data_IF_857159874933
#
_entry.id   IF_857159874933
#
_cell.length_a   1.000
_cell.length_b   1.000
_cell.length_c   1.000
_cell.angle_alpha   90.00
_cell.angle_beta   90.00
_cell.angle_gamma   90.00
#
_symmetry.space_group_name_H-M   'P 1'
#
loop_
_entity.id
_entity.type
_entity.pdbx_description
1 polymer ?
#
# COMPACT_ATOMS: atom_id res chain seq x y z
N UNK A 1 14.23 -9.15 18.58
CA UNK A 1 13.32 -8.27 18.06
C UNK A 1 12.09 -8.87 17.83
N UNK A 2 11.19 -7.59 18.34
CA UNK A 2 9.89 -7.85 18.39
C UNK A 2 9.33 -7.84 16.83
N UNK A 3 8.18 -8.65 16.69
CA UNK A 3 7.73 -8.97 15.14
C UNK A 3 7.19 -7.44 14.72
N UNK A 4 7.89 -7.83 13.56
CA UNK A 4 6.91 -5.81 12.74
C UNK A 4 4.91 -6.38 12.71
N UNK A 5 4.48 -5.24 13.16
CA UNK A 5 3.31 -5.30 12.53
C UNK A 5 2.73 -5.52 11.05
N UNK A 6 1.75 -6.45 10.61
CA UNK A 6 1.42 -6.76 9.63
C UNK A 6 0.69 -5.71 8.65
N UNK A 7 1.74 -5.39 7.58
CA UNK A 7 1.14 -4.07 7.03
C UNK A 7 0.71 -4.76 5.46
N UNK A 8 1.31 -5.64 5.25
CA UNK A 8 0.75 -6.34 3.91
C UNK A 8 -1.31 -5.76 3.26
N UNK A 9 -1.10 -5.08 2.83
CA UNK A 9 -2.18 -4.81 2.42
C UNK A 9 -2.20 -3.38 2.11
N UNK A 10 -1.93 -3.06 3.13
CA UNK A 10 -2.30 -1.00 3.51
C UNK A 10 -1.43 -0.31 2.49
N UNK A 11 -1.60 0.96 2.46
CA UNK A 11 -1.47 2.26 1.53
C UNK A 11 0.04 2.47 2.70
N UNK A 12 0.82 2.73 1.40
CA UNK A 12 1.96 3.04 2.39
C UNK A 12 1.61 4.02 3.39
N UNK A 13 1.51 5.12 3.04
CA UNK A 13 0.89 5.66 4.16
C UNK A 13 0.82 5.60 5.55
N UNK A 14 -0.21 4.67 5.29
CA UNK A 14 -1.02 3.71 6.71
C UNK A 14 0.30 2.60 7.13
N UNK A 15 1.50 1.77 6.64
CA UNK A 15 2.28 1.02 6.68
C UNK A 15 3.66 1.76 7.23
N UNK A 16 3.81 3.58 6.84
CA UNK A 16 4.51 3.92 7.59
C UNK A 16 4.25 4.30 8.70
N UNK A 17 3.07 5.07 9.02
CA UNK A 17 2.53 5.78 10.16
C UNK A 17 2.62 4.12 11.24
N UNK A 18 2.48 2.83 11.05
CA UNK A 18 2.38 1.81 11.77
C UNK A 18 4.09 1.64 12.15
N UNK A 19 4.72 1.51 10.85
CA UNK A 19 6.20 1.44 11.35
C UNK A 19 6.75 2.02 12.36
N UNK A 20 6.79 3.93 12.27
CA UNK A 20 6.94 5.02 12.74
C UNK A 20 6.35 4.66 14.71
N UNK A 21 5.62 4.07 14.29
CA UNK A 21 5.12 3.75 16.03
C UNK A 21 5.59 2.82 16.76
N UNK A 22 6.30 1.94 16.06
CA UNK A 22 6.67 0.45 16.62
C UNK A 22 7.69 0.73 17.01
N UNK A 23 8.32 0.44 18.38
CA UNK A 23 9.42 1.33 19.30
C UNK A 23 10.33 0.57 18.77
N UNK A 24 11.73 1.27 18.25
CA UNK A 24 13.18 1.17 17.68
C UNK A 24 12.99 1.87 16.20
N UNK A 25 14.44 2.61 16.36
CA UNK A 25 14.74 3.31 15.42
C UNK A 25 15.31 2.29 14.00
N UNK A 26 13.87 1.96 13.22
CA UNK A 26 13.87 0.46 12.09
C UNK A 26 14.31 2.33 10.65
N UNK A 27 15.35 1.37 10.33
CA UNK A 27 15.19 2.33 8.71
C UNK A 27 14.14 1.83 7.94
N UNK A 28 13.27 2.61 7.26
CA UNK A 28 12.43 2.28 6.48
C UNK A 28 12.86 2.32 5.37
N UNK A 29 12.70 0.94 4.15
CA UNK A 29 13.13 1.39 3.06
C UNK A 29 12.18 1.47 1.58
N UNK A 30 11.54 1.84 1.01
CA UNK A 30 10.64 1.62 0.10
C UNK A 30 11.11 1.39 -1.16
N UNK A 31 10.80 0.12 -2.17
CA UNK A 31 10.90 -0.49 -3.26
C UNK A 31 9.52 0.14 -3.97
N UNK A 32 9.50 0.86 -5.27
CA UNK A 32 8.16 0.84 -5.91
C UNK A 32 8.31 -0.20 -6.79
N UNK A 33 7.14 -1.01 -6.99
CA UNK A 33 7.46 -1.83 -8.23
C UNK A 33 7.20 -1.49 -9.32
N UNK A 34 8.01 -1.78 -10.56
CA UNK A 34 7.78 -1.09 -11.97
C UNK A 34 6.33 -1.90 -12.71
N UNK A 35 5.02 -1.32 -12.60
CA UNK A 35 4.10 -1.76 -13.25
C UNK A 35 4.51 -1.62 -14.40
N UNK A 36 4.00 -2.90 -15.80
CA UNK A 36 3.43 -2.93 -17.14
C UNK A 36 3.07 -1.66 -17.17
N UNK A 37 3.10 -0.90 -18.46
CA UNK A 37 2.57 0.66 -18.51
C UNK A 37 0.95 0.82 -18.53
N UNK A 38 0.90 1.50 -17.60
CA UNK A 38 -0.85 1.82 -17.06
C UNK A 38 -1.87 2.15 -18.50
N UNK A 39 -2.42 1.09 -18.68
CA UNK A 39 -4.13 1.74 -19.62
C UNK A 39 -4.56 3.14 -19.26
N UNK A 40 -4.09 3.35 -18.00
CA UNK A 40 -5.13 4.69 -17.73
C UNK A 40 -4.56 5.40 -17.64
N UNK A 41 -3.36 5.60 -17.94
CA UNK A 41 -2.47 6.71 -17.69
C UNK A 41 -1.89 7.86 -16.63
N UNK A 42 -0.92 8.58 -16.31
CA UNK A 42 -1.07 9.15 -15.37
C UNK A 42 -0.11 8.05 -14.35
N UNK A 43 -0.01 8.99 -12.93
CA UNK A 43 0.59 8.11 -12.06
C UNK A 43 -0.72 7.52 -10.89
N UNK A 44 -0.50 6.37 -10.53
CA UNK A 44 -0.80 5.63 -9.25
C UNK A 44 -1.99 7.00 -7.95
N UNK A 45 -3.52 6.31 -7.87
CA UNK A 45 -3.33 7.42 -6.65
C UNK A 45 -2.78 6.77 -5.54
N UNK A 46 -2.83 6.21 -5.43
CA UNK A 46 -1.53 5.44 -3.81
C UNK A 46 -0.67 3.77 -4.15
N UNK A 47 0.29 3.26 -3.35
CA UNK A 47 0.81 2.47 -3.31
C UNK A 47 0.56 2.00 -2.43
N UNK A 48 0.37 0.21 -2.33
CA UNK A 48 0.01 -0.65 -1.92
C UNK A 48 1.16 -1.55 -1.52
N UNK A 49 1.43 -1.84 0.10
CA UNK A 49 2.46 -2.92 0.52
C UNK A 49 2.31 -4.11 -0.07
N UNK A 50 2.51 -5.17 -1.25
CA UNK A 50 2.54 -6.60 -1.30
C UNK A 50 3.33 -7.60 -0.55
N UNK A 51 4.69 -6.71 -0.33
CA UNK A 51 5.86 -7.83 0.52
C UNK A 51 6.43 -7.16 1.36
N UNK A 52 6.76 -7.29 2.31
CA UNK A 52 7.91 -7.05 3.62
C UNK A 52 8.81 -7.88 3.50
N UNK A 53 10.07 -7.30 3.94
CA UNK A 53 11.35 -7.65 4.21
C UNK A 53 11.73 -6.91 5.42
N UNK A 54 12.32 -7.64 6.22
CA UNK A 54 13.55 -7.64 7.74
C UNK A 54 14.72 -7.61 7.41
N UNK A 55 15.04 -6.67 7.60
CA UNK A 55 17.07 -6.97 7.77
C UNK A 55 17.25 -6.07 8.53
N UNK A 56 18.18 -6.74 9.62
CA UNK A 56 19.05 -6.38 10.64
C UNK A 56 17.69 -5.02 11.45
N UNK A 57 18.40 -3.91 11.22
CA UNK A 57 17.77 -2.43 11.39
C UNK A 57 17.42 -2.06 10.38
N UNK A 58 16.81 -2.63 9.03
CA UNK A 58 15.94 -2.37 7.94
C UNK A 58 14.52 -3.18 7.69
N UNK A 59 13.99 -2.10 7.34
CA UNK A 59 12.77 -2.59 6.80
C UNK A 59 12.33 -2.24 5.49
N UNK A 60 12.21 -3.03 4.51
CA UNK A 60 11.84 -3.29 3.09
C UNK A 60 10.45 -3.69 2.81
N UNK A 61 9.68 -1.92 2.46
CA UNK A 61 8.45 -2.14 1.89
C UNK A 61 8.87 -2.35 0.34
N UNK A 62 7.92 -3.42 -0.09
CA UNK A 62 7.52 -3.71 -1.37
C UNK A 62 6.31 -3.34 -1.97
N UNK A 63 6.21 -1.91 -2.63
CA UNK A 63 4.74 -1.24 -2.93
C UNK A 63 4.31 -1.33 -4.56
N UNK A 64 2.68 -2.14 -5.09
CA UNK A 64 2.28 -1.79 -5.64
C UNK A 64 1.54 -0.64 -6.07
N UNK A 65 1.35 -0.44 -7.51
CA UNK A 65 0.45 1.28 -7.60
C UNK A 65 -0.86 0.39 -7.30
N UNK A 66 -1.83 1.12 -7.11
CA UNK A 66 -3.35 1.30 -6.78
C UNK A 66 -3.74 2.43 -8.10
N UNK A 67 -4.62 1.89 -9.14
CA UNK A 67 -4.37 2.99 -10.27
C UNK A 67 -5.72 3.66 -9.99
N UNK A 68 -7.55 2.73 -8.90
CA UNK A 68 -8.26 3.47 -9.33
C UNK A 68 -8.96 3.08 -7.78
N UNK A 69 -9.15 4.20 -7.25
CA UNK A 69 -9.62 4.42 -5.86
C UNK A 69 -10.84 3.46 -6.23
N UNK A 70 -11.22 2.54 -5.23
CA UNK A 70 -12.49 1.51 -5.27
C UNK A 70 -13.58 2.92 -4.22
N UNK A 71 -14.13 3.45 -5.79
CA UNK A 71 -15.57 4.55 -5.83
C UNK A 71 -16.50 3.64 -5.02
N UNK A 72 -17.12 3.65 -3.91
CA UNK A 72 -17.90 2.51 -3.20
C UNK A 72 -19.69 3.17 -4.24
N UNK A 73 -19.09 4.56 -4.72
CA UNK A 73 -20.36 4.89 -6.00
C UNK A 73 -20.81 4.08 -6.99
N UNK A 74 -19.67 3.32 -7.47
CA UNK A 74 -19.42 2.42 -8.64
C UNK A 74 -20.42 1.49 -8.03
N UNK A 75 -20.52 0.75 -7.30
CA UNK A 75 -21.14 -0.30 -6.30
C UNK A 75 -22.78 0.54 -6.61
N UNK A 76 -23.30 1.60 -6.22
CA UNK A 76 -24.51 1.85 -6.30
C UNK A 76 -25.34 1.91 -7.38
N UNK A 77 -24.38 1.94 -8.37
CA UNK A 77 -24.67 2.56 -9.58
C UNK A 77 -25.06 0.88 -10.73
N UNK A 78 -24.16 -0.15 -10.28
CA UNK A 78 -24.44 -1.69 -10.56
C UNK A 78 -25.33 -2.37 -9.75
N UNK A 79 -25.45 -1.83 -8.30
CA UNK A 79 -26.57 -2.72 -7.61
C UNK A 79 -28.21 -2.38 -7.92
N UNK A 80 -28.59 -1.47 -9.02
CA UNK A 80 -29.66 -1.22 -9.22
C UNK A 80 -31.34 -0.97 -8.36
N UNK A 81 -30.42 0.06 -7.45
CA UNK A 81 -32.07 0.36 -6.68
C UNK A 81 -32.70 1.59 -7.88
N UNK A 82 -33.00 0.93 -8.59
CA UNK A 82 -34.61 1.85 -9.60
C UNK A 82 -35.48 2.71 -8.73
N UNK A 83 -35.93 3.79 -9.28
CA UNK A 83 -37.13 4.50 -8.84
C UNK A 83 -37.15 4.27 -7.78
#
# INVERSE_FOLDING_TARGET
MPPLPDVIGLRQTEALALLEKTDGAVTVRVIQTRPPKSRHGGAPVAWRVICVRQHDDEVVLIVAPEWLPYKTEDIARQAGETE
#
